data_IF_230671283800
#
_entry.id   IF_230671283800
#
_cell.length_a   1.000
_cell.length_b   1.000
_cell.length_c   1.000
_cell.angle_alpha   90.00
_cell.angle_beta   90.00
_cell.angle_gamma   90.00
#
_symmetry.space_group_name_H-M   'P 1'
#
loop_
_entity.id
_entity.type
_entity.pdbx_description
1 polymer ?
#
# COMPACT_ATOMS: atom_id res chain seq x y z
N UNK A 1 -17.29 12.82 1.58
CA UNK A 1 -16.23 13.56 2.00
C UNK A 1 -16.11 13.54 2.94
N UNK A 2 -15.05 12.81 3.87
CA UNK A 2 -14.91 13.48 5.69
C UNK A 2 -13.82 14.15 5.64
N UNK A 3 -14.11 15.30 6.18
CA UNK A 3 -13.12 16.33 6.13
C UNK A 3 -12.79 16.43 7.77
N UNK A 4 -11.17 16.27 8.22
CA UNK A 4 -10.82 16.59 9.29
C UNK A 4 -9.98 17.66 9.90
N UNK A 5 -9.95 18.26 10.98
CA UNK A 5 -9.08 19.01 11.20
C UNK A 5 -8.04 18.61 11.89
N UNK A 6 -6.62 19.07 11.75
CA UNK A 6 -5.42 18.91 12.55
C UNK A 6 -4.83 20.57 12.64
N UNK A 7 -4.75 20.59 13.82
CA UNK A 7 -3.94 21.41 14.80
C UNK A 7 -3.39 20.93 15.86
N UNK A 8 -2.31 22.25 16.37
CA UNK A 8 -1.44 21.98 17.37
C UNK A 8 -2.50 22.73 18.64
N UNK A 9 -2.58 21.42 19.45
CA UNK A 9 -3.11 21.93 20.63
C UNK A 9 -2.08 22.01 21.58
N UNK A 10 -2.55 23.21 22.61
CA UNK A 10 -2.02 23.56 23.75
C UNK A 10 -2.58 22.56 24.81
N UNK A 11 -2.93 22.33 25.20
CA UNK A 11 -3.96 21.58 26.15
C UNK A 11 -4.09 19.88 25.53
N UNK A 12 -3.89 18.87 25.94
CA UNK A 12 -2.17 18.90 25.67
C UNK A 12 -1.51 19.53 24.41
N UNK A 13 0.04 19.59 24.97
CA UNK A 13 0.73 20.38 23.73
C UNK A 13 0.89 19.11 22.85
N UNK A 14 0.06 18.72 21.68
CA UNK A 14 0.50 17.77 20.89
C UNK A 14 -0.25 18.14 19.66
N UNK A 15 -0.22 17.90 18.29
CA UNK A 15 -0.84 17.04 17.17
C UNK A 15 -1.91 16.79 17.40
N UNK A 16 -3.53 17.64 17.22
CA UNK A 16 -4.58 17.12 17.56
C UNK A 16 -5.21 16.43 16.21
N UNK A 17 -5.80 15.41 15.53
CA UNK A 17 -6.81 15.63 14.17
C UNK A 17 -8.16 15.26 15.09
N UNK A 18 -9.17 16.03 14.34
CA UNK A 18 -10.28 15.54 15.12
C UNK A 18 -11.40 15.14 13.55
N UNK A 19 -12.53 14.36 13.63
CA UNK A 19 -13.13 14.57 12.69
C UNK A 19 -14.16 16.03 12.55
N UNK A 20 -14.25 16.74 11.76
CA UNK A 20 -14.84 17.46 11.61
C UNK A 20 -16.41 17.78 11.26
N UNK A 21 -16.61 17.55 9.67
CA UNK A 21 -17.69 16.98 9.09
C UNK A 21 -18.18 16.00 8.40
N UNK A 22 -18.95 15.32 7.63
CA UNK A 22 -18.98 14.85 6.32
C UNK A 22 -19.81 15.67 5.77
N UNK A 23 -19.46 15.49 3.96
CA UNK A 23 -20.47 16.16 3.15
C UNK A 23 -20.84 14.80 2.70
N UNK A 24 -22.04 14.60 2.29
CA UNK A 24 -22.06 13.79 0.90
C UNK A 24 -22.35 14.04 -0.39
N UNK A 25 -21.83 13.87 -1.25
CA UNK A 25 -21.45 13.85 -2.76
C UNK A 25 -21.71 12.64 -3.63
N UNK A 26 -22.02 12.93 -4.52
CA UNK A 26 -22.36 11.78 -5.89
C UNK A 26 -21.19 11.62 -6.70
N UNK A 27 -21.14 12.06 -8.13
CA UNK A 27 -20.94 12.58 -8.88
C UNK A 27 -20.45 13.55 -9.36
N UNK A 28 -18.95 14.38 -8.56
CA UNK A 28 -18.30 15.35 -8.29
C UNK A 28 -17.42 15.87 -9.20
N UNK A 29 -17.30 16.72 -9.50
CA UNK A 29 -16.33 17.48 -10.23
C UNK A 29 -15.53 18.24 -9.50
N UNK A 30 -14.00 18.83 -9.68
CA UNK A 30 -13.41 19.37 -9.17
C UNK A 30 -14.07 20.86 -8.28
N UNK A 31 -14.60 21.40 -9.03
CA UNK A 31 -15.83 22.91 -8.70
C UNK A 31 -16.40 22.97 -7.57
N UNK A 32 -17.79 21.62 -7.88
CA UNK A 32 -18.38 20.65 -7.12
C UNK A 32 -17.75 20.41 -5.60
N UNK A 33 -16.63 20.14 -5.47
CA UNK A 33 -15.72 19.05 -4.59
C UNK A 33 -15.02 21.19 -3.84
N UNK A 34 -14.88 22.19 -4.58
CA UNK A 34 -14.23 23.13 -3.73
C UNK A 34 -16.12 23.77 -3.31
N UNK A 35 -16.72 23.85 -4.39
CA UNK A 35 -18.26 24.72 -2.76
C UNK A 35 -18.58 23.76 -2.07
N UNK A 36 -18.67 22.55 -1.57
CA UNK A 36 -18.95 21.52 -0.67
C UNK A 36 -18.04 21.38 0.32
N UNK A 37 -16.51 21.86 -0.49
CA UNK A 37 -15.79 22.34 0.65
C UNK A 37 -15.95 23.39 1.56
N UNK A 38 -15.74 24.69 0.99
CA UNK A 38 -15.74 25.98 1.16
C UNK A 38 -16.87 26.25 2.23
N UNK A 39 -17.82 25.66 1.64
CA UNK A 39 -19.59 25.62 2.63
C UNK A 39 -19.44 24.80 3.41
N UNK A 40 -18.32 23.82 4.22
CA UNK A 40 -18.21 22.79 5.05
C UNK A 40 -17.49 24.04 5.95
N UNK A 41 -16.55 24.12 5.43
CA UNK A 41 -15.10 25.43 6.75
C UNK A 41 -15.68 26.24 6.55
N UNK A 42 -16.78 27.02 6.34
CA UNK A 42 -17.22 28.36 6.50
C UNK A 42 -16.82 28.96 8.12
N UNK A 43 -17.35 28.13 9.16
CA UNK A 43 -17.11 28.91 10.03
C UNK A 43 -15.50 28.91 10.47
N UNK A 44 -14.60 27.97 10.39
CA UNK A 44 -13.03 28.07 10.23
C UNK A 44 -12.65 29.23 9.45
N UNK A 45 -11.50 29.67 10.51
CA UNK A 45 -10.29 30.30 10.23
C UNK A 45 -9.41 30.11 8.65
N UNK A 46 -10.34 30.18 7.45
CA UNK A 46 -9.29 29.86 6.66
C UNK A 46 -8.33 30.37 6.40
N UNK A 47 -7.78 31.83 6.72
CA UNK A 47 -7.05 33.02 6.50
C UNK A 47 -5.57 32.33 7.71
N UNK A 48 -5.55 31.10 8.50
CA UNK A 48 -4.60 30.21 9.43
C UNK A 48 -4.45 28.63 8.68
N UNK A 49 -5.31 28.76 7.84
CA UNK A 49 -4.86 27.28 7.21
C UNK A 49 -3.68 27.38 6.55
N UNK A 50 -3.07 26.53 7.05
CA UNK A 50 -1.08 26.03 6.82
C UNK A 50 -1.01 25.07 5.89
N UNK A 51 -2.37 24.25 5.35
CA UNK A 51 -2.18 22.93 4.34
C UNK A 51 -3.38 22.73 4.44
N UNK A 52 -3.64 22.18 2.87
CA UNK A 52 -4.65 21.24 2.70
C UNK A 52 -4.59 19.73 2.43
N UNK A 53 -4.79 18.28 3.02
CA UNK A 53 -4.07 17.47 3.11
C UNK A 53 -4.88 16.27 1.84
N UNK A 54 -4.89 15.98 0.72
CA UNK A 54 -5.32 14.89 0.15
C UNK A 54 -4.94 13.88 -0.68
N UNK A 55 -5.44 12.95 -1.46
CA UNK A 55 -4.57 12.16 -2.20
C UNK A 55 -4.23 12.14 -3.72
N UNK A 56 -4.38 11.87 -4.36
CA UNK A 56 -3.67 12.18 -5.49
C UNK A 56 -4.85 12.25 -7.02
N UNK A 57 -5.57 11.76 -7.09
CA UNK A 57 -7.10 11.88 -7.96
C UNK A 57 -6.91 13.49 -8.65
N UNK A 58 -6.96 12.94 -9.89
CA UNK A 58 -6.88 14.14 -10.92
C UNK A 58 -7.44 15.75 -10.55
N UNK A 59 -9.36 15.33 -9.80
CA UNK A 59 -10.40 15.98 -9.38
C UNK A 59 -9.70 16.38 -8.52
N UNK A 60 -8.81 16.00 -7.32
CA UNK A 60 -8.59 16.82 -5.86
C UNK A 60 -7.28 17.41 -6.18
N UNK A 61 -6.26 17.41 -7.20
CA UNK A 61 -5.36 18.35 -7.44
C UNK A 61 -6.27 19.73 -7.87
N UNK A 62 -7.24 19.19 -8.89
CA UNK A 62 -7.60 20.60 -9.11
C UNK A 62 -8.53 21.47 -8.45
N UNK A 63 -9.28 20.36 -7.55
CA UNK A 63 -9.73 21.81 -6.40
C UNK A 63 -8.78 22.17 -5.45
N UNK A 64 -7.39 21.36 -4.84
CA UNK A 64 -6.58 22.21 -4.37
C UNK A 64 -6.04 23.41 -5.03
N UNK A 65 -6.29 23.61 -6.63
CA UNK A 65 -5.56 24.63 -7.21
C UNK A 65 -6.87 25.27 -6.97
N UNK A 66 -7.96 25.50 -7.35
CA UNK A 66 -9.11 26.33 -6.66
C UNK A 66 -9.10 26.55 -5.84
N UNK A 67 -8.96 26.26 -4.78
CA UNK A 67 -8.74 26.37 -3.43
C UNK A 67 -7.42 27.48 -3.12
N UNK A 68 -6.43 26.91 -3.50
CA UNK A 68 -5.39 27.97 -3.62
C UNK A 68 -5.67 29.62 -4.20
N UNK A 69 -6.74 29.56 -5.63
CA UNK A 69 -7.19 30.97 -5.64
C UNK A 69 -7.95 31.36 -5.09
N UNK A 70 -8.39 31.01 -4.41
CA UNK A 70 -9.47 31.25 -3.05
C UNK A 70 -9.25 32.13 -2.33
N UNK A 71 -7.90 31.03 -1.45
CA UNK A 71 -7.60 31.60 -0.69
C UNK A 71 -6.66 33.18 -1.01
N UNK A 72 -5.91 33.33 -1.71
CA UNK A 72 -4.95 34.23 -2.30
C UNK A 72 -5.72 35.46 -2.81
N UNK A 73 -7.54 35.18 -2.84
CA UNK A 73 -7.77 35.95 -3.52
C UNK A 73 -8.84 36.83 -1.97
N UNK A 74 -9.31 36.01 -1.34
CA UNK A 74 -10.35 36.53 -0.43
C UNK A 74 -9.70 36.48 0.70
N UNK A 75 -8.49 36.29 1.08
CA UNK A 75 -7.47 35.77 2.31
C UNK A 75 -5.72 36.04 1.90
N UNK A 76 -5.85 36.49 0.93
CA UNK A 76 -4.22 37.00 0.82
C UNK A 76 -3.26 35.98 1.13
N UNK A 77 -3.31 34.94 1.00
CA UNK A 77 -2.74 33.54 1.91
C UNK A 77 -2.79 32.64 0.97
N UNK A 78 -1.47 31.67 1.23
CA UNK A 78 -1.48 30.19 0.52
C UNK A 78 -1.36 29.29 1.14
N UNK A 79 -1.75 27.90 1.15
CA UNK A 79 -1.68 26.76 1.50
C UNK A 79 0.31 26.12 1.11
N UNK A 80 0.53 25.39 2.14
CA UNK A 80 1.58 24.73 1.64
C UNK A 80 1.65 23.53 0.81
N UNK A 81 2.11 23.91 -0.62
CA UNK A 81 2.12 22.29 -1.27
C UNK A 81 2.67 21.35 -0.80
N UNK A 82 2.95 20.04 -0.19
CA UNK A 82 3.21 19.22 0.00
C UNK A 82 2.90 18.14 -1.25
N UNK A 83 2.08 18.22 -2.05
CA UNK A 83 1.86 17.28 -2.85
C UNK A 83 1.02 16.36 -2.56
N UNK A 84 0.57 15.44 -3.18
CA UNK A 84 -1.03 14.16 -2.78
C UNK A 84 -0.15 13.40 -1.22
N UNK A 85 -0.88 12.34 -0.99
CA UNK A 85 -0.72 11.88 0.34
C UNK A 85 0.42 10.75 0.05
N UNK A 86 1.36 10.47 0.57
CA UNK A 86 2.72 10.39 0.60
C UNK A 86 2.27 8.16 0.64
N UNK A 87 1.23 7.98 2.04
CA UNK A 87 0.81 7.03 1.81
C UNK A 87 0.16 6.26 0.74
N UNK A 88 -0.69 7.06 0.27
CA UNK A 88 -1.06 6.59 -0.86
C UNK A 88 -0.12 6.29 -2.50
N UNK A 89 0.91 6.98 -2.64
CA UNK A 89 2.12 6.77 -3.34
C UNK A 89 3.01 5.91 -2.87
N UNK A 90 2.99 5.22 -1.60
CA UNK A 90 3.75 4.04 -1.11
C UNK A 90 2.76 2.67 -1.71
N UNK A 91 1.65 2.90 -1.37
CA UNK A 91 0.69 1.42 -1.66
C UNK A 91 1.00 1.49 -3.61
N UNK A 92 0.71 2.90 -4.05
CA UNK A 92 0.74 2.75 -5.57
C UNK A 92 2.12 2.34 -6.33
N UNK A 93 3.37 2.45 -5.41
CA UNK A 93 4.34 2.14 -5.69
C UNK A 93 4.75 0.65 -5.44
N UNK A 94 4.01 -0.08 -4.60
CA UNK A 94 3.86 -1.27 -4.01
C UNK A 94 3.26 -2.33 -5.17
N UNK A 95 2.13 -2.02 -5.59
CA UNK A 95 1.25 -2.06 -6.89
C UNK A 95 1.87 -2.14 -8.12
N UNK A 96 2.21 -1.13 -8.23
CA UNK A 96 3.05 -1.24 -10.15
C UNK A 96 4.27 -1.82 -9.37
N UNK A 97 5.36 -2.45 -9.02
CA UNK A 97 6.27 -2.99 -7.94
C UNK A 97 6.02 -4.66 -8.86
N UNK A 98 4.58 -4.98 -7.97
CA UNK A 98 4.06 -6.18 -7.93
C UNK A 98 3.42 -6.65 -9.41
N UNK A 99 2.74 -5.43 -10.58
CA UNK A 99 2.16 -5.70 -11.70
C UNK A 99 3.46 -6.13 -12.38
N UNK A 100 4.51 -5.08 -12.81
CA UNK A 100 5.07 -5.25 -13.50
C UNK A 100 6.23 -6.73 -13.14
N UNK A 101 6.54 -7.31 -12.21
CA UNK A 101 6.98 -8.81 -12.04
C UNK A 101 5.64 -9.61 -12.78
N UNK A 102 4.92 -9.24 -12.95
CA UNK A 102 4.28 -9.94 -14.11
C UNK A 102 3.52 -11.55 -13.60
N UNK A 103 3.92 -11.33 -12.56
CA UNK A 103 3.41 -12.84 -11.49
C UNK A 103 2.00 -12.63 -11.15
N UNK A 104 1.47 -12.13 -11.83
CA UNK A 104 -0.28 -12.43 -11.25
C UNK A 104 -0.98 -12.27 -10.23
N UNK A 105 -0.02 -11.52 -9.03
CA UNK A 105 -0.14 -11.96 -7.16
C UNK A 105 -1.40 -11.49 -7.39
N UNK A 106 -2.20 -10.28 -7.68
CA UNK A 106 -3.01 -9.68 -7.52
C UNK A 106 -4.59 -10.01 -8.08
N UNK A 107 -4.15 -11.69 -9.17
CA UNK A 107 -5.08 -12.13 -9.58
C UNK A 107 -5.97 -13.11 -8.30
N UNK A 108 -4.18 -13.62 -8.18
CA UNK A 108 -4.29 -15.02 -7.31
C UNK A 108 -4.91 -14.43 -5.86
N UNK A 109 -4.30 -13.55 -5.24
CA UNK A 109 -4.76 -12.95 -3.93
C UNK A 109 -6.52 -13.18 -4.40
N UNK A 110 -6.67 -12.50 -5.05
CA UNK A 110 -8.18 -12.05 -5.19
C UNK A 110 -8.98 -13.36 -5.51
N UNK A 111 -8.65 -14.05 -5.91
CA UNK A 111 -9.39 -15.74 -6.31
C UNK A 111 -9.48 -16.74 -5.23
N UNK A 112 -8.41 -16.28 -4.47
CA UNK A 112 -8.09 -17.04 -3.10
C UNK A 112 -9.56 -16.52 -2.32
N UNK A 113 -9.57 -15.00 -1.99
CA UNK A 113 -10.57 -14.55 -1.37
C UNK A 113 -12.08 -14.60 -1.84
N UNK A 114 -12.51 -14.79 -3.08
CA UNK A 114 -13.52 -14.81 -3.67
C UNK A 114 -13.91 -16.22 -3.95
N UNK A 115 -13.16 -17.10 -4.24
CA UNK A 115 -13.87 -18.57 -4.04
C UNK A 115 -14.48 -19.10 -3.17
N UNK A 116 -14.25 -18.30 -1.40
CA UNK A 116 -15.11 -19.35 -0.51
C UNK A 116 -15.52 -17.80 -0.25
N UNK A 117 -16.03 -16.64 -0.66
CA UNK A 117 -16.67 -15.50 -0.37
C UNK A 117 -18.03 -16.14 -0.51
N UNK A 118 -19.59 -15.85 0.52
CA UNK A 118 -20.34 -16.14 0.12
C UNK A 118 -20.76 -17.95 -0.34
N UNK A 119 -20.20 -18.48 0.42
CA UNK A 119 -19.94 -19.87 -0.77
C UNK A 119 -20.31 -20.97 0.68
N UNK A 120 -21.01 -21.14 1.25
CA UNK A 120 -20.81 -22.78 2.13
C UNK A 120 -20.54 -23.69 1.80
N UNK A 121 -21.12 -24.09 0.71
CA UNK A 121 -20.67 -25.62 0.54
C UNK A 121 -18.89 -25.96 0.50
N UNK A 122 -18.52 -24.41 -0.38
CA UNK A 122 -17.50 -24.61 -0.87
C UNK A 122 -16.30 -24.79 0.51
N UNK A 123 -16.84 -23.96 1.55
CA UNK A 123 -15.88 -24.21 2.53
C UNK A 123 -16.55 -24.81 3.38
N UNK A 124 -17.63 -25.73 3.03
CA UNK A 124 -17.59 -27.49 3.51
C UNK A 124 -16.85 -28.41 3.10
N UNK A 125 -16.04 -27.94 1.86
CA UNK A 125 -15.59 -29.10 0.89
C UNK A 125 -14.08 -28.85 0.96
N UNK A 126 -14.01 -27.87 0.70
CA UNK A 126 -12.66 -27.26 1.62
C UNK A 126 -12.27 -27.56 2.77
N UNK A 127 -13.19 -27.61 4.22
CA UNK A 127 -12.71 -28.35 5.31
C UNK A 127 -12.77 -29.82 5.67
N UNK A 128 -13.78 -30.67 4.81
CA UNK A 128 -13.53 -31.90 4.64
C UNK A 128 -12.24 -32.53 4.13
N UNK A 129 -11.85 -31.98 2.63
CA UNK A 129 -10.99 -32.38 2.31
C UNK A 129 -9.43 -32.12 3.01
N UNK A 130 -9.75 -31.09 3.95
CA UNK A 130 -8.07 -30.02 4.24
C UNK A 130 -8.02 -30.41 5.87
N UNK A 131 -9.25 -30.64 6.88
CA UNK A 131 -8.95 -30.78 8.15
C UNK A 131 -9.02 -29.10 8.53
N UNK A 132 -8.88 -28.08 7.28
CA UNK A 132 -8.48 -26.67 8.17
C UNK A 132 -10.49 -25.81 8.26
N UNK A 133 -10.14 -25.26 9.29
CA UNK A 133 -10.93 -24.45 9.71
C UNK A 133 -11.04 -22.77 9.66
N UNK A 134 -9.79 -22.29 9.11
CA UNK A 134 -9.31 -21.43 8.62
C UNK A 134 -9.25 -21.09 6.95
N UNK A 135 -9.36 -20.13 6.41
CA UNK A 135 -10.01 -19.62 5.41
C UNK A 135 -9.03 -18.44 4.98
N UNK A 136 -9.01 -17.94 3.31
CA UNK A 136 -8.26 -16.86 3.12
C UNK A 136 -8.91 -16.13 3.53
N UNK A 137 -8.19 -14.40 3.65
CA UNK A 137 -8.57 -13.21 4.27
C UNK A 137 -8.91 -12.89 2.50
N UNK A 138 -9.64 -11.67 2.73
CA UNK A 138 -9.75 -10.49 2.06
C UNK A 138 -9.43 -9.68 1.34
N UNK A 139 -8.30 -9.64 0.08
CA UNK A 139 -7.64 -8.96 -0.67
C UNK A 139 -7.96 -7.67 -0.43
N UNK A 140 -7.18 -6.39 -0.64
CA UNK A 140 -7.40 -5.19 -0.67
C UNK A 140 -6.75 -4.65 -1.94
N UNK A 141 -6.88 -4.41 -3.26
CA UNK A 141 -6.37 -3.93 -4.35
C UNK A 141 -5.50 -2.77 -4.29
N UNK A 142 -6.15 -1.86 -3.56
CA UNK A 142 -5.73 -0.81 -3.46
C UNK A 142 -4.82 -0.01 -2.35
N UNK A 143 -4.49 -1.21 -1.60
CA UNK A 143 -3.83 -1.11 -0.05
C UNK A 143 -2.75 -2.25 0.38
N UNK A 144 -2.03 -2.47 -0.79
CA UNK A 144 -0.37 -3.43 -1.18
C UNK A 144 0.02 -3.97 0.17
N UNK A 145 0.33 -3.02 0.87
CA UNK A 145 1.20 -2.87 2.39
C UNK A 145 0.37 -3.60 2.93
N UNK A 146 -0.38 -3.29 3.20
CA UNK A 146 -1.46 -3.36 4.46
C UNK A 146 -1.83 -5.42 4.23
N UNK A 147 -1.82 -5.84 2.72
CA UNK A 147 -2.38 -6.86 3.04
C UNK A 147 -1.68 -7.83 3.48
N UNK A 148 -0.22 -7.46 4.13
CA UNK A 148 0.67 -8.34 4.65
C UNK A 148 0.26 -9.62 5.24
N UNK A 149 -0.77 -9.64 6.07
CA UNK A 149 -1.51 -10.88 6.52
C UNK A 149 -2.32 -11.77 6.25
N UNK A 150 -3.02 -10.89 4.66
CA UNK A 150 -3.64 -11.81 3.52
C UNK A 150 -2.49 -12.79 2.74
N UNK A 151 -1.37 -12.12 2.45
CA UNK A 151 -0.39 -12.48 1.85
C UNK A 151 0.35 -14.07 2.87
N UNK A 152 0.83 -13.69 4.03
CA UNK A 152 0.88 -14.81 4.83
C UNK A 152 -0.19 -15.65 4.95
N UNK A 153 -1.58 -15.42 5.58
CA UNK A 153 -2.64 -16.41 5.59
C UNK A 153 -2.42 -17.45 3.91
N UNK A 154 -2.38 -16.81 2.68
CA UNK A 154 -2.23 -17.63 1.64
C UNK A 154 -0.74 -18.59 1.44
N UNK A 155 0.51 -18.42 1.96
CA UNK A 155 1.36 -18.85 2.03
C UNK A 155 1.09 -20.05 2.95
N UNK A 156 0.51 -19.86 4.22
CA UNK A 156 -0.13 -20.76 5.61
C UNK A 156 -1.11 -21.99 4.47
N UNK A 157 -2.04 -21.63 3.83
CA UNK A 157 -3.29 -22.20 3.53
C UNK A 157 -2.66 -22.72 2.04
N UNK A 158 -1.23 -22.55 1.58
CA UNK A 158 -1.07 -22.77 0.22
C UNK A 158 -1.22 -24.55 -0.06
N UNK A 159 -0.95 -25.35 0.79
CA UNK A 159 -0.67 -27.11 1.04
C UNK A 159 -2.23 -27.27 0.65
N UNK A 160 -3.27 -26.84 1.60
CA UNK A 160 -4.51 -26.70 1.66
C UNK A 160 -5.41 -26.73 0.62
N UNK A 161 -4.93 -25.28 0.05
CA UNK A 161 -5.40 -25.23 -1.73
C UNK A 161 -4.98 -25.78 -2.65
N UNK A 162 -3.90 -26.53 -2.79
CA UNK A 162 -3.54 -27.35 -3.54
C UNK A 162 -4.09 -28.65 -3.47
N UNK A 163 -4.48 -28.88 -2.11
CA UNK A 163 -5.09 -30.52 -1.81
C UNK A 163 -6.44 -30.41 -2.48
N UNK A 164 -7.59 -29.22 -1.84
CA UNK A 164 -8.29 -28.99 -2.35
C UNK A 164 -9.19 -28.81 -3.61
N UNK A 165 -7.92 -28.05 -4.64
CA UNK A 165 -7.84 -28.10 -5.75
C UNK A 165 -7.72 -29.38 -6.33
N UNK A 166 -7.06 -30.34 -6.23
CA UNK A 166 -6.59 -31.58 -6.77
C UNK A 166 -7.94 -32.72 -6.07
N UNK A 167 -8.71 -32.62 -4.92
CA UNK A 167 -9.64 -33.41 -4.71
C UNK A 167 -10.92 -33.02 -5.67
N UNK A 168 -11.07 -31.64 -6.21
CA UNK A 168 -11.99 -31.11 -6.87
C UNK A 168 -11.84 -31.76 -8.14
N UNK A 169 -10.58 -31.62 -8.83
CA UNK A 169 -10.25 -32.39 -10.32
C UNK A 169 -10.51 -33.46 -10.11
N UNK A 170 -10.52 -34.60 -9.00
CA UNK A 170 -10.97 -36.01 -9.16
C UNK A 170 -12.24 -36.21 -8.67
N UNK A 171 -12.78 -35.34 -8.93
CA UNK A 171 -14.50 -35.18 -8.17
C UNK A 171 -15.27 -35.76 -6.60
N UNK A 172 -13.69 -35.99 -6.01
CA UNK A 172 -13.97 -36.61 -4.73
C UNK A 172 -15.02 -35.42 -4.11
N UNK A 173 -14.84 -33.89 -4.09
CA UNK A 173 -15.95 -33.03 -3.97
C UNK A 173 -16.13 -32.57 -5.11
N UNK A 174 -17.12 -30.94 -5.11
CA UNK A 174 -18.05 -30.43 -6.11
C UNK A 174 -17.08 -30.07 -6.76
N UNK A 175 -16.66 -29.49 -8.49
CA UNK A 175 -15.78 -28.93 -9.37
C UNK A 175 -16.43 -28.08 -9.44
N UNK A 176 -15.70 -26.84 -9.19
CA UNK A 176 -16.16 -25.34 -9.22
C UNK A 176 -15.87 -24.52 -10.51
N UNK A 177 -17.05 -24.39 -11.14
CA UNK A 177 -16.71 -24.09 -12.52
C UNK A 177 -16.70 -22.63 -12.75
N UNK A 178 -16.31 -21.45 -11.59
CA UNK A 178 -15.72 -20.13 -11.90
C UNK A 178 -14.47 -19.54 -12.19
N UNK A 179 -14.43 -18.42 -12.39
CA UNK A 179 -12.70 -17.58 -13.05
C UNK A 179 -11.88 -18.13 -11.61
N UNK A 180 -12.12 -17.89 -10.77
CA UNK A 180 -11.40 -17.86 -9.22
C UNK A 180 -10.98 -19.36 -9.46
N UNK A 181 -11.50 -20.28 -9.19
CA UNK A 181 -11.03 -21.92 -9.16
C UNK A 181 -10.63 -22.05 -10.74
N UNK A 182 -10.57 -21.50 -11.55
CA UNK A 182 -9.72 -21.92 -12.71
C UNK A 182 -8.18 -21.03 -12.72
N UNK A 183 -8.09 -20.06 -11.95
CA UNK A 183 -6.93 -19.13 -12.27
C UNK A 183 -6.54 -19.54 -10.37
N UNK A 184 -6.93 -20.43 -9.62
CA UNK A 184 -6.39 -21.22 -8.46
C UNK A 184 -5.33 -22.39 -8.54
N UNK A 185 -6.32 -23.33 -10.33
CA UNK A 185 -5.77 -24.52 -10.62
C UNK A 185 -4.69 -23.65 -11.39
N UNK A 186 -4.37 -22.65 -12.13
CA UNK A 186 -3.21 -22.37 -12.74
C UNK A 186 -1.67 -22.37 -11.85
N UNK A 187 -2.52 -21.26 -10.88
CA UNK A 187 -1.47 -21.13 -9.86
C UNK A 187 -1.14 -22.25 -9.45
N UNK A 188 -1.82 -23.21 -8.93
CA UNK A 188 -1.18 -24.32 -8.52
C UNK A 188 0.41 -25.48 -8.89
N UNK A 189 -0.16 -24.92 -10.60
CA UNK A 189 1.61 -25.30 -11.43
C UNK A 189 2.78 -24.29 -11.58
N UNK A 190 2.33 -23.61 -10.44
CA UNK A 190 3.35 -22.33 -10.62
C UNK A 190 4.92 -22.91 -9.12
N UNK A 191 5.83 -23.80 -9.29
CA UNK A 191 7.13 -24.29 -8.45
C UNK A 191 7.32 -22.94 -7.90
N UNK A 192 7.41 -21.51 -8.33
CA UNK A 192 7.97 -20.63 -7.60
C UNK A 192 7.23 -20.03 -6.92
N UNK A 193 5.77 -20.24 -6.52
CA UNK A 193 4.62 -18.92 -5.70
C UNK A 193 4.97 -18.67 -4.71
N UNK A 194 5.11 -19.90 -3.88
CA UNK A 194 5.50 -19.46 -2.06
C UNK A 194 6.88 -18.82 -2.44
N UNK A 195 7.91 -18.68 -3.00
CA UNK A 195 8.82 -17.81 -2.90
C UNK A 195 8.59 -16.32 -3.81
N UNK A 196 7.84 -16.34 -4.71
CA UNK A 196 6.93 -15.17 -5.35
C UNK A 196 5.66 -14.06 -3.69
N UNK A 197 5.13 -15.22 -3.12
CA UNK A 197 4.52 -14.92 -2.16
C UNK A 197 5.23 -14.09 -1.15
N UNK A 198 6.59 -14.88 -0.78
CA UNK A 198 7.11 -14.52 0.26
C UNK A 198 8.29 -13.27 0.41
N UNK A 199 8.68 -13.16 -1.40
CA UNK A 199 9.25 -12.27 -1.87
C UNK A 199 8.40 -10.93 -1.63
N UNK A 200 6.83 -10.95 -1.76
CA UNK A 200 6.14 -9.61 -1.70
C UNK A 200 6.12 -9.53 -0.48
N UNK A 201 6.07 -10.58 0.63
CA UNK A 201 5.89 -9.82 2.23
C UNK A 201 7.22 -9.11 2.46
N UNK A 202 8.11 -9.66 1.91
CA UNK A 202 9.58 -9.19 2.10
C UNK A 202 9.62 -7.39 1.91
N UNK A 203 8.67 -7.55 0.42
CA UNK A 203 8.74 -6.17 0.27
C UNK A 203 8.04 -5.39 1.20
N UNK A 204 6.69 -5.74 1.01
CA UNK A 204 5.55 -5.32 1.89
C UNK A 204 5.95 -4.94 3.75
N UNK A 205 6.89 -5.80 4.54
CA UNK A 205 7.61 -5.36 5.34
C UNK A 205 8.69 -3.89 5.37
N UNK A 206 9.35 -4.30 4.55
CA UNK A 206 10.38 -2.91 4.75
C UNK A 206 9.07 -1.63 4.45
N UNK A 207 8.04 -1.68 3.89
CA UNK A 207 7.24 -0.69 3.85
C UNK A 207 6.43 -0.28 4.86
N UNK A 208 5.72 -1.19 5.57
CA UNK A 208 4.97 -1.02 6.73
C UNK A 208 5.37 -0.62 7.71
N UNK A 209 6.64 -0.04 8.54
CA UNK A 209 7.27 1.05 9.58
C UNK A 209 6.46 2.50 8.46
N UNK A 210 6.99 2.28 7.82
CA UNK A 210 6.55 3.63 7.09
C UNK A 210 5.10 4.34 7.27
N UNK A 211 4.53 3.26 6.51
CA UNK A 211 2.63 3.86 7.09
C UNK A 211 2.67 4.26 8.77
N UNK A 212 2.64 2.77 9.13
CA UNK A 212 2.99 2.84 10.66
C UNK A 212 3.19 4.42 11.66
N UNK A 213 4.22 4.32 11.01
CA UNK A 213 4.83 6.07 11.22
C UNK A 213 3.95 6.96 11.00
N UNK A 214 3.67 7.16 9.49
CA UNK A 214 3.29 8.35 8.96
C UNK A 214 1.67 8.39 8.64
N UNK A 215 0.89 7.46 9.64
CA UNK A 215 -0.30 7.21 9.92
C UNK A 215 -0.52 8.53 11.52
N UNK A 216 0.45 8.44 12.09
CA UNK A 216 0.47 9.05 13.38
C UNK A 216 0.25 10.87 13.28
N UNK A 217 -0.66 10.80 14.76
CA UNK A 217 -1.00 12.69 14.52
C UNK A 217 0.62 13.27 15.10
N UNK A 218 1.51 13.27 14.13
CA UNK A 218 2.92 13.71 14.75
C UNK A 218 3.18 14.59 13.22
N UNK A 219 4.01 15.60 13.53
CA UNK A 219 4.59 16.79 12.44
C UNK A 219 6.01 16.06 11.99
N UNK A 220 5.23 14.92 11.22
CA UNK A 220 6.42 13.72 10.11
C UNK A 220 7.19 14.51 8.99
N UNK A 221 6.77 16.26 8.48
CA UNK A 221 6.54 16.01 7.47
C UNK A 221 7.77 16.65 6.85
N UNK A 222 8.52 17.12 7.99
CA UNK A 222 10.05 17.59 7.90
C UNK A 222 11.08 16.34 7.78
N UNK A 223 10.42 15.05 7.99
CA UNK A 223 11.45 14.20 7.93
C UNK A 223 11.21 12.88 6.59
N UNK A 224 9.67 13.16 5.50
CA UNK A 224 9.86 12.58 4.85
C UNK A 224 10.55 12.77 3.57
N UNK A 225 11.73 13.64 3.35
CA UNK A 225 12.24 13.02 2.37
C UNK A 225 13.33 12.56 2.69
N UNK A 226 13.76 12.54 4.36
CA UNK A 226 15.19 11.31 4.47
C UNK A 226 14.59 10.07 4.71
N UNK A 227 13.27 9.60 5.19
CA UNK A 227 12.43 8.86 5.06
C UNK A 227 11.99 7.65 4.14
N UNK A 228 11.72 8.61 2.98
CA UNK A 228 11.65 8.01 1.41
C UNK A 228 12.84 7.47 1.24
N UNK A 229 14.10 8.51 1.83
CA UNK A 229 15.26 8.35 0.76
C UNK A 229 16.15 6.99 1.33
N UNK A 230 15.64 7.02 2.72
CA UNK A 230 15.83 5.41 3.43
C UNK A 230 15.14 4.33 3.54
N UNK A 231 13.73 4.54 2.70
CA UNK A 231 12.87 3.52 2.39
C UNK A 231 13.47 2.40 0.82
N UNK A 232 13.94 3.60 0.13
CA UNK A 232 14.35 3.12 -1.46
C UNK A 232 15.72 2.58 -1.36
N UNK A 233 16.47 3.15 -0.12
CA UNK A 233 18.26 2.22 0.05
C UNK A 233 17.84 1.35 0.48
N UNK A 234 16.74 0.91 1.47
CA UNK A 234 16.84 -0.74 1.96
C UNK A 234 15.94 -1.57 0.67
N UNK A 235 14.82 -1.00 0.20
CA UNK A 235 14.42 -1.35 -1.13
C UNK A 235 15.48 -2.14 -1.69
N UNK A 236 16.74 -1.41 -2.35
CA UNK A 236 17.99 -1.46 -3.48
C UNK A 236 18.41 -2.61 -2.57
N UNK A 237 19.35 -2.03 -1.34
CA UNK A 237 20.04 -2.76 -0.96
C UNK A 237 19.66 -4.47 -0.84
N UNK A 238 18.48 -5.02 -1.14
CA UNK A 238 18.01 -6.54 -1.12
C UNK A 238 19.60 -6.99 -2.57
N UNK A 239 19.49 -6.05 -3.57
CA UNK A 239 19.55 -6.35 -4.79
C UNK A 239 20.92 -5.88 -5.49
N UNK A 240 21.32 -4.27 -4.62
CA UNK A 240 22.53 -3.71 -4.99
C UNK A 240 23.54 -3.90 -4.24
N UNK A 241 24.74 -3.93 -4.54
CA UNK A 241 26.07 -3.88 -3.49
C UNK A 241 25.79 -2.76 -2.61
N UNK A 242 26.37 -3.07 -1.71
CA UNK A 242 26.48 -1.98 -0.61
C UNK A 242 27.46 -0.89 -0.72
N UNK A 243 28.72 -1.04 -1.26
CA UNK A 243 29.54 -0.77 -2.22
C UNK A 243 29.31 0.62 -3.12
N UNK A 244 27.73 0.59 -3.79
CA UNK A 244 27.46 1.30 -4.80
C UNK A 244 26.76 2.22 -4.19
N UNK A 245 25.75 1.82 -3.02
CA UNK A 245 24.60 1.99 -2.63
C UNK A 245 25.62 3.54 -2.08
N UNK A 246 26.64 2.91 -1.24
CA UNK A 246 27.71 3.88 -0.10
C UNK A 246 27.96 5.12 -1.07
N UNK A 247 27.82 4.79 -2.19
CA UNK A 247 28.71 5.73 -3.16
C UNK A 247 27.64 7.05 -3.65
N UNK A 248 26.50 6.45 -3.73
CA UNK A 248 25.31 6.97 -4.34
C UNK A 248 24.71 8.16 -3.13
N UNK A 249 24.72 9.82 -3.64
CA UNK A 249 24.43 10.71 -2.93
C UNK A 249 23.33 11.10 -3.00
N UNK A 250 22.24 11.02 -1.90
CA UNK A 250 20.93 11.50 -2.00
C UNK A 250 20.01 10.36 -2.72
N UNK A 251 18.40 11.07 -3.17
CA UNK A 251 18.02 10.93 -4.38
C UNK A 251 18.30 10.31 -5.30
N UNK A 252 18.63 11.28 -5.81
CA UNK A 252 19.31 11.85 -7.10
C UNK A 252 20.43 10.63 -7.79
N UNK A 253 21.16 10.75 -6.67
CA UNK A 253 22.04 9.56 -6.96
C UNK A 253 21.65 8.23 -7.11
N UNK A 254 20.53 7.77 -6.14
CA UNK A 254 20.39 6.34 -6.46
C UNK A 254 18.97 6.34 -7.51
N UNK A 255 18.48 7.59 -7.59
CA UNK A 255 17.53 7.60 -9.44
C UNK A 255 18.27 7.14 -10.76
N UNK A 256 19.51 7.45 -10.37
CA UNK A 256 20.55 7.82 -11.65
C UNK A 256 21.33 5.67 -12.33
N UNK A 257 21.58 4.98 -10.93
CA UNK A 257 21.81 3.98 -10.99
C UNK A 257 21.25 2.92 -11.95
N UNK A 258 22.21 2.65 -12.89
CA UNK A 258 21.97 1.53 -13.58
C UNK A 258 21.66 -0.02 -12.78
N UNK A 259 20.57 -0.08 -12.59
CA UNK A 259 20.42 -1.60 -11.77
C UNK A 259 20.13 -2.69 -12.84
N UNK A 260 20.20 -2.30 -14.25
CA UNK A 260 20.26 -3.44 -15.11
C UNK A 260 22.21 -4.20 -15.25
N UNK A 261 22.63 -2.87 -14.36
CA UNK A 261 24.19 -3.48 -14.74
C UNK A 261 24.41 -4.59 -13.84
N UNK A 262 24.98 -5.31 -14.33
CA UNK A 262 25.20 -6.76 -13.55
C UNK A 262 26.32 -6.40 -12.45
N UNK A 263 27.65 -5.56 -13.19
CA UNK A 263 28.38 -4.83 -11.96
C UNK A 263 27.73 -4.16 -10.34
N UNK A 264 26.83 -3.89 -10.79
CA UNK A 264 25.87 -3.11 -9.66
C UNK A 264 24.89 -3.78 -8.91
N UNK A 265 24.60 -5.23 -9.09
CA UNK A 265 24.20 -6.45 -8.28
C UNK A 265 24.98 -7.05 -7.69
N UNK A 266 24.52 -8.01 -6.72
CA UNK A 266 24.73 -9.29 -6.17
C UNK A 266 24.50 -10.56 -6.52
N UNK A 267 25.33 -11.08 -7.07
CA UNK A 267 25.01 -12.41 -7.59
C UNK A 267 23.79 -12.96 -7.53
N UNK A 268 23.21 -13.51 -7.66
CA UNK A 268 21.89 -14.33 -7.91
C UNK A 268 21.83 -15.10 -6.08
N UNK A 269 22.90 -15.72 -6.01
CA UNK A 269 22.95 -16.71 -4.85
C UNK A 269 23.32 -15.43 -3.48
N UNK A 270 23.80 -14.47 -3.69
CA UNK A 270 23.53 -13.61 -2.65
C UNK A 270 22.30 -12.95 -2.17
N UNK A 271 21.41 -12.99 -3.41
CA UNK A 271 20.00 -12.12 -3.29
C UNK A 271 19.03 -12.22 -1.77
N UNK A 272 18.85 -11.23 -1.22
CA UNK A 272 17.82 -11.99 0.25
C UNK A 272 16.42 -12.00 -0.86
N UNK A 273 15.80 -13.38 -0.66
CA UNK A 273 14.53 -12.99 -1.06
C UNK A 273 13.33 -12.92 -0.12
N UNK A 274 13.90 -12.78 1.29
CA UNK A 274 12.74 -13.27 2.55
C UNK A 274 12.67 -11.78 2.87
N UNK A 275 12.46 -12.18 4.55
CA UNK A 275 12.42 -10.79 5.66
C UNK A 275 13.65 -10.91 6.29
N UNK A 276 14.77 -9.88 5.79
CA UNK A 276 16.02 -9.79 6.81
C UNK A 276 15.70 -8.57 8.02
N UNK A 277 15.22 -9.15 9.04
CA UNK A 277 15.03 -8.07 10.17
C UNK A 277 16.92 -7.98 10.61
N UNK A 278 17.32 -6.83 10.82
CA UNK A 278 18.42 -6.26 11.80
C UNK A 278 19.51 -6.23 10.88
N UNK A 279 19.89 -4.99 9.85
CA UNK A 279 20.95 -4.24 10.04
C UNK A 279 21.14 -2.95 9.58
N UNK A 280 19.98 -2.08 9.47
CA UNK A 280 20.03 -0.89 9.42
C UNK A 280 18.70 -0.07 10.07
N UNK A 281 19.12 0.30 11.76
CA UNK A 281 18.50 0.81 12.17
C UNK A 281 19.46 1.93 13.07
N UNK A 282 19.72 2.72 12.64
CA UNK A 282 20.56 3.72 13.77
C UNK A 282 19.35 4.45 14.38
N UNK A 283 19.25 4.44 15.75
CA UNK A 283 18.24 5.29 16.01
C UNK A 283 18.51 6.75 15.88
N UNK A 284 17.03 7.66 16.21
CA UNK A 284 17.21 8.57 15.78
C UNK A 284 18.16 9.07 16.78
N UNK A 285 18.99 10.28 16.45
CA UNK A 285 19.28 11.69 16.75
C UNK A 285 18.15 12.65 17.41
#
# INVERSE_FOLDING_TARGET
MDIHVRYWSTMPERVTTRFYTSVFMGHSTAEDLQEKLLGALEDLPLARAVQLSMDGPNVNLKCFRGMQEYLQQNHQVQCLDLGTCGLHTIHNACKAGVVASKWGLENLLSSLSAIFHDAPARREDFSTVTDQVTFPLNFASHHWVENVPVIERAITLWGDVQKYVACAKKKEVNLPKCASFIQLSDFCQDPLLLAKLKFAVGIAMILKPFLTEYQLDKPLVFFLKRDLECLVRKLLARFVKGSVLSASTGVVGMLKMDVADQITMYHQRKLILGTLLNKYSKPRR
#
